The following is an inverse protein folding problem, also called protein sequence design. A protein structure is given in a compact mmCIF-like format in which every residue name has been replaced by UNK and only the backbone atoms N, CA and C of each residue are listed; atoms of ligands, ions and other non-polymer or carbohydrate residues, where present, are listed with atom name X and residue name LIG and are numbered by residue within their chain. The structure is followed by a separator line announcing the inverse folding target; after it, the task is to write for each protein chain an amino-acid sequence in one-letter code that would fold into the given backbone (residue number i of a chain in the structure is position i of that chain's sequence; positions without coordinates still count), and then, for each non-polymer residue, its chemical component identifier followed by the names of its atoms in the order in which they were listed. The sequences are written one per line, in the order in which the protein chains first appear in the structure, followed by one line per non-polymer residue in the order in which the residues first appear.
data_IF_229181916746
#
_entry.id   IF_229181916746
#
_cell.length_a   1.000
_cell.length_b   1.000
_cell.length_c   1.000
_cell.angle_alpha   90.00
_cell.angle_beta   90.00
_cell.angle_gamma   90.00
#
_symmetry.space_group_name_H-M   'P 1'
#
loop_
_entity.id
_entity.type
_entity.pdbx_description
1 polymer ?
#
# COMPACT_ATOMS: atom_id res chain seq x y z
N UNK A 1 -12.53 -16.58 2.77
CA UNK A 1 -11.37 -16.59 4.01
C UNK A 1 -12.03 -16.96 5.41
N UNK A 2 -11.40 -18.03 5.95
CA UNK A 2 -12.03 -18.46 7.34
C UNK A 2 -11.38 -18.01 8.31
N UNK A 3 -10.74 -17.81 9.61
CA UNK A 3 -10.43 -17.41 10.42
C UNK A 3 -8.88 -18.55 10.62
N UNK A 4 -9.38 -19.51 10.30
CA UNK A 4 -8.41 -20.70 10.78
C UNK A 4 -7.57 -20.73 9.66
N UNK A 5 -8.14 -20.66 8.03
CA UNK A 5 -7.76 -20.77 6.69
C UNK A 5 -6.85 -19.00 6.66
N UNK A 6 -6.83 -18.27 7.42
CA UNK A 6 -6.29 -17.15 7.75
C UNK A 6 -4.66 -16.82 8.16
N UNK A 7 -5.00 -17.93 9.78
CA UNK A 7 -4.29 -17.67 10.68
C UNK A 7 -3.05 -18.65 9.69
N UNK A 8 -3.63 -19.72 9.52
CA UNK A 8 -2.31 -21.11 8.59
C UNK A 8 -1.74 -20.01 7.20
N UNK A 9 -2.18 -19.69 6.56
CA UNK A 9 -1.65 -19.07 5.70
C UNK A 9 -0.42 -17.53 6.14
N UNK A 10 -1.24 -16.63 7.14
CA UNK A 10 -0.46 -15.72 7.82
C UNK A 10 1.11 -16.52 8.24
N UNK A 11 0.75 -17.34 9.39
CA UNK A 11 1.40 -18.12 9.84
C UNK A 11 3.12 -18.68 9.05
N UNK A 12 2.65 -19.33 7.42
CA UNK A 12 3.53 -19.54 6.84
C UNK A 12 4.04 -18.39 5.91
N UNK A 13 3.08 -17.10 5.75
CA UNK A 13 4.03 -16.15 5.51
C UNK A 13 4.91 -15.12 6.35
N UNK A 14 4.93 -15.37 7.42
CA UNK A 14 5.74 -14.77 8.45
C UNK A 14 6.83 -15.93 8.12
N UNK A 15 6.82 -17.18 8.38
CA UNK A 15 7.84 -17.92 7.84
C UNK A 15 8.83 -17.37 6.76
N UNK A 16 8.36 -17.05 5.99
CA UNK A 16 8.91 -16.21 4.47
C UNK A 16 9.82 -15.11 4.97
N UNK A 17 8.55 -13.75 5.93
CA UNK A 17 8.84 -12.34 5.97
C UNK A 17 10.06 -13.05 6.52
N UNK A 18 11.25 -11.85 5.90
CA UNK A 18 11.95 -11.18 6.90
C UNK A 18 11.83 -10.24 8.43
N UNK A 19 12.00 -9.46 7.82
CA UNK A 19 11.64 -8.05 9.16
C UNK A 19 10.09 -7.43 9.11
N UNK A 20 9.73 -7.50 7.64
CA UNK A 20 8.50 -6.22 7.27
C UNK A 20 7.45 -7.40 6.51
N UNK A 21 6.10 -6.52 6.66
CA UNK A 21 5.28 -7.56 5.92
C UNK A 21 3.92 -6.80 5.78
N UNK A 22 3.79 -6.56 4.58
CA UNK A 22 2.57 -5.78 3.88
C UNK A 22 0.72 -6.93 3.76
N UNK A 23 -0.34 -6.33 4.53
CA UNK A 23 -1.60 -7.07 4.67
C UNK A 23 -2.37 -5.93 4.66
N UNK A 24 -3.10 -6.55 3.30
CA UNK A 24 -4.32 -5.69 2.79
C UNK A 24 -5.59 -6.52 2.80
N UNK A 25 -6.46 -6.00 3.03
CA UNK A 25 -7.58 -6.58 3.00
C UNK A 25 -8.11 -5.90 1.66
N UNK A 26 -8.90 -7.06 0.27
CA UNK A 26 -8.64 -7.32 -0.99
C UNK A 26 -9.81 -6.16 -1.20
N UNK A 27 -9.68 -5.18 -1.82
CA UNK A 27 -10.81 -4.16 -2.38
C UNK A 27 -11.18 -4.36 -4.12
N UNK A 28 -12.64 -4.82 -4.31
CA UNK A 28 -12.77 -5.06 -5.76
C UNK A 28 -12.45 -3.84 -6.68
N UNK A 29 -12.31 -3.73 -8.02
CA UNK A 29 -12.11 -2.63 -8.37
C UNK A 29 -12.85 -2.43 -10.09
N UNK A 30 -13.47 -1.95 -10.62
CA UNK A 30 -13.86 -2.36 -12.22
C UNK A 30 -13.07 -2.85 -12.78
N UNK A 31 -13.18 -3.52 -13.72
CA UNK A 31 -12.20 -3.67 -14.80
C UNK A 31 -10.96 -4.72 -14.29
N UNK A 32 -11.34 -4.88 -13.09
CA UNK A 32 -9.88 -5.77 -12.90
C UNK A 32 -10.63 -7.17 -13.13
N UNK A 33 -9.72 -8.40 -12.95
CA UNK A 33 -10.12 -10.15 -13.63
C UNK A 33 -10.37 -10.38 -12.00
N UNK A 34 -10.24 -9.98 -10.47
CA UNK A 34 -11.07 -10.31 -9.08
C UNK A 34 -12.59 -9.41 -9.80
N UNK A 35 -12.78 -8.42 -10.08
CA UNK A 35 -13.96 -7.91 -10.63
C UNK A 35 -15.17 -8.94 -10.98
N UNK A 36 -14.74 -9.65 -12.30
CA UNK A 36 -15.41 -10.68 -13.38
C UNK A 36 -15.51 -11.64 -12.56
N UNK A 37 -14.30 -12.58 -11.63
CA UNK A 37 -14.39 -13.51 -10.51
C UNK A 37 -15.64 -13.25 -9.38
N UNK A 38 -15.71 -11.95 -8.74
CA UNK A 38 -16.66 -11.89 -8.00
C UNK A 38 -17.74 -11.78 -8.38
N UNK A 39 -18.20 -11.20 -9.61
CA UNK A 39 -19.28 -11.15 -10.35
C UNK A 39 -19.93 -12.25 -10.46
N UNK A 40 -19.07 -13.32 -10.90
CA UNK A 40 -19.17 -14.35 -11.57
C UNK A 40 -19.73 -15.68 -10.36
N UNK A 41 -19.66 -14.94 -9.08
CA UNK A 41 -19.70 -15.95 -8.00
C UNK A 41 -18.97 -16.94 -7.52
N UNK A 42 -17.69 -16.02 -8.25
CA UNK A 42 -16.33 -17.42 -7.77
C UNK A 42 -15.42 -17.73 -6.82
N UNK A 43 -15.68 -16.23 -5.93
CA UNK A 43 -15.10 -16.13 -4.40
C UNK A 43 -16.23 -15.41 -3.77
N UNK A 44 -16.57 -15.23 -2.42
CA UNK A 44 -17.63 -14.22 -1.66
C UNK A 44 -15.76 -13.36 -0.52
N UNK A 45 -16.39 -12.16 -0.51
CA UNK A 45 -15.84 -11.26 0.35
C UNK A 45 -16.47 -11.04 1.42
N UNK A 46 -15.54 -11.08 2.65
CA UNK A 46 -16.31 -11.12 3.57
C UNK A 46 -16.75 -9.76 4.28
N UNK A 47 -17.78 -9.61 4.44
CA UNK A 47 -18.47 -8.76 5.29
C UNK A 47 -18.32 -7.83 5.79
N UNK A 48 -18.61 -6.66 6.90
CA UNK A 48 -17.48 -6.02 7.54
C UNK A 48 -17.21 -6.59 9.02
N UNK A 49 -18.38 -7.26 9.37
CA UNK A 49 -17.77 -8.16 10.60
C UNK A 49 -16.74 -8.89 10.42
N UNK A 50 -17.25 -9.75 9.77
CA UNK A 50 -16.13 -11.13 9.34
C UNK A 50 -14.61 -10.18 8.54
N UNK A 51 -14.41 -9.20 8.23
CA UNK A 51 -13.07 -8.69 7.81
C UNK A 51 -12.54 -7.84 9.05
N UNK A 52 -13.19 -7.32 9.94
CA UNK A 52 -13.23 -6.85 11.16
C UNK A 52 -12.42 -8.02 12.38
N UNK A 53 -12.80 -9.18 12.65
CA UNK A 53 -12.61 -10.48 12.44
C UNK A 53 -11.01 -10.80 11.99
N UNK A 54 -10.91 -11.20 10.85
CA UNK A 54 -9.76 -11.40 10.32
C UNK A 54 -8.78 -10.16 10.67
N UNK A 55 -8.87 -8.52 10.62
CA UNK A 55 -7.99 -7.90 10.84
C UNK A 55 -7.55 -7.80 11.82
N UNK A 56 -8.71 -8.29 13.10
CA UNK A 56 -8.05 -8.55 14.72
C UNK A 56 -7.50 -9.26 14.63
N UNK A 57 -7.44 -10.75 14.31
CA UNK A 57 -6.58 -11.97 14.29
C UNK A 57 -5.31 -11.68 13.67
N UNK A 58 -5.13 -10.70 12.19
CA UNK A 58 -4.03 -10.50 11.81
C UNK A 58 -3.04 -9.37 12.83
N UNK A 59 -3.95 -8.74 13.70
CA UNK A 59 -3.03 -8.07 14.71
C UNK A 59 -2.16 -8.83 15.66
N UNK A 60 -3.04 -9.45 16.35
CA UNK A 60 -2.57 -10.84 17.09
C UNK A 60 -1.42 -11.80 17.07
N UNK A 61 -1.65 -12.44 15.83
CA UNK A 61 -0.83 -13.82 15.31
C UNK A 61 1.09 -12.13 14.49
N UNK A 62 0.59 -11.31 14.22
CA UNK A 62 1.64 -10.51 14.00
C UNK A 62 2.04 -10.02 14.98
N UNK A 63 2.04 -9.21 15.96
CA UNK A 63 2.45 -9.14 17.30
C UNK A 63 3.23 -10.76 17.74
N UNK A 64 2.65 -11.11 18.36
CA UNK A 64 2.76 -12.74 19.32
C UNK A 64 4.07 -13.00 18.52
N UNK A 65 4.42 -12.90 16.63
CA UNK A 65 5.92 -12.81 15.57
C UNK A 65 6.74 -11.56 16.16
N UNK A 66 6.71 -10.79 16.88
CA UNK A 66 7.33 -9.55 16.81
C UNK A 66 7.73 -8.74 15.94
N UNK A 67 6.52 -8.56 15.19
CA UNK A 67 5.95 -8.18 13.72
C UNK A 67 5.07 -6.42 14.08
N UNK A 68 4.96 -5.81 14.94
CA UNK A 68 3.71 -4.98 15.81
C UNK A 68 3.59 -4.16 14.27
N UNK A 69 2.28 -3.88 14.14
CA UNK A 69 1.78 -3.08 12.86
C UNK A 69 2.10 -1.20 14.05
N UNK A 70 2.97 -0.86 12.77
CA UNK A 70 3.71 -0.02 12.84
C UNK A 70 2.82 1.44 12.07
N UNK A 71 1.39 1.03 10.87
CA UNK A 71 0.42 1.68 10.45
C UNK A 71 -1.04 0.62 10.55
N UNK A 72 -1.92 0.93 9.23
CA UNK A 72 -3.32 0.42 8.90
C UNK A 72 -2.59 -0.95 8.41
N UNK A 73 -1.92 -1.06 7.20
CA UNK A 73 -1.74 -2.35 7.02
C UNK A 73 -0.32 -2.73 6.29
N UNK A 74 0.70 -2.36 7.40
CA UNK A 74 1.92 -2.79 7.54
C UNK A 74 2.65 -2.99 9.28
N UNK A 75 3.16 -4.32 8.93
CA UNK A 75 3.70 -4.64 10.02
C UNK A 75 5.44 -4.88 9.91
N UNK A 76 6.07 -4.91 10.89
CA UNK A 76 6.97 -4.85 10.84
C UNK A 76 8.29 -4.89 12.29
N UNK A 77 9.17 -5.58 12.21
CA UNK A 77 9.93 -5.71 13.48
C UNK A 77 10.25 -3.93 14.02
N UNK A 78 10.56 -3.71 15.05
CA UNK A 78 11.12 -2.37 15.34
C UNK A 78 12.57 -2.32 15.07
N UNK A 79 12.39 -0.87 14.00
CA UNK A 79 13.38 -0.63 13.50
C UNK A 79 13.21 -0.85 12.34
N UNK A 80 12.61 -2.18 11.55
CA UNK A 80 12.50 -2.27 10.17
C UNK A 80 11.22 -1.69 9.38
N UNK A 81 10.44 -0.59 10.06
CA UNK A 81 9.58 0.01 9.16
C UNK A 81 9.62 1.10 7.97
N UNK A 82 8.81 0.50 7.27
CA UNK A 82 9.48 1.89 5.78
C UNK A 82 9.34 3.15 6.09
N UNK A 83 10.39 3.71 6.11
CA UNK A 83 10.60 4.98 6.26
C UNK A 83 9.77 6.01 4.74
N UNK A 84 9.38 4.90 3.82
CA UNK A 84 8.43 5.73 2.74
C UNK A 84 7.34 5.96 3.06
N UNK A 85 6.11 4.71 3.77
CA UNK A 85 5.48 4.43 4.20
C UNK A 85 4.68 5.63 5.61
N UNK A 86 5.90 5.37 6.65
CA UNK A 86 5.97 6.61 7.52
C UNK A 86 5.82 8.31 7.08
N UNK A 87 6.77 7.95 5.94
CA UNK A 87 6.71 9.83 5.60
C UNK A 87 5.35 10.19 5.05
N UNK A 88 4.92 9.52 4.33
CA UNK A 88 3.53 9.82 4.09
C UNK A 88 2.22 9.96 5.02
N UNK A 89 2.18 9.03 5.42
CA UNK A 89 1.33 8.64 7.09
C UNK A 89 1.91 9.98 7.84
N UNK A 90 2.80 10.14 8.20
CA UNK A 90 3.38 11.43 9.05
C UNK A 90 3.08 12.94 7.91
N UNK A 91 2.42 13.04 6.86
CA UNK A 91 2.60 14.45 6.11
C UNK A 91 4.49 15.00 6.47
N UNK A 92 5.22 13.98 5.68
CA UNK A 92 6.11 14.02 5.44
C UNK A 92 6.68 14.71 4.41
N UNK A 93 8.07 15.62 3.44
CA UNK A 93 8.04 15.73 2.56
C UNK A 93 8.88 14.54 1.91
N UNK A 94 8.66 14.76 0.35
CA UNK A 94 9.19 13.93 -0.13
C UNK A 94 8.92 14.40 -1.55
N UNK A 95 10.20 13.75 -2.89
CA UNK A 95 9.68 14.11 -4.18
C UNK A 95 9.78 12.77 -4.94
N UNK A 96 8.44 13.02 -5.82
CA UNK A 96 7.98 12.59 -6.87
C UNK A 96 9.26 11.54 -7.97
N UNK A 97 9.35 11.24 -8.17
CA UNK A 97 10.12 11.09 -9.80
C UNK A 97 9.76 9.93 -10.44
N UNK A 98 9.28 9.49 -11.62
CA UNK A 98 8.65 8.51 -12.50
C UNK A 98 7.37 8.89 -12.78
N UNK A 99 6.90 8.23 -13.98
CA UNK A 99 5.50 7.98 -14.44
C UNK A 99 4.61 8.26 -12.91
N UNK A 100 3.26 8.91 -12.91
CA UNK A 100 2.09 8.67 -12.19
C UNK A 100 2.97 9.35 -10.78
N UNK A 101 4.46 9.50 -10.68
CA UNK A 101 4.78 9.85 -8.83
C UNK A 101 4.11 11.17 -8.93
N UNK A 102 3.69 11.39 -7.02
CA UNK A 102 3.43 12.18 -6.84
C UNK A 102 4.65 13.29 -5.74
N UNK A 103 5.14 14.13 -5.53
CA UNK A 103 5.82 15.18 -4.70
C UNK A 103 4.78 15.92 -3.76
N UNK A 104 5.56 15.84 -2.31
CA UNK A 104 4.71 16.70 -1.49
C UNK A 104 6.13 17.74 -0.48
N UNK A 105 6.49 18.87 -1.11
CA UNK A 105 7.40 19.45 0.15
C UNK A 105 7.57 20.49 0.32
N UNK A 106 8.38 21.44 0.91
CA UNK A 106 8.34 22.81 0.78
C UNK A 106 9.29 23.61 0.14
N UNK A 107 9.20 24.66 -0.64
CA UNK A 107 9.82 25.14 -1.77
C UNK A 107 9.79 26.81 -0.90
N UNK A 108 10.60 27.51 -0.95
CA UNK A 108 10.22 29.06 -0.44
C UNK A 108 9.54 29.15 0.35
N UNK A 109 9.79 28.55 1.24
CA UNK A 109 8.10 28.42 2.53
C UNK A 109 6.82 28.11 2.32
N UNK A 110 6.72 28.27 0.79
CA UNK A 110 5.31 27.50 0.55
C UNK A 110 5.30 25.65 0.15
N UNK A 111 4.18 25.45 0.84
CA UNK A 111 3.68 23.87 0.44
C UNK A 111 4.06 24.04 -0.88
N UNK A 112 4.44 22.86 -1.98
CA UNK A 112 4.32 22.36 -3.38
C UNK A 112 4.01 20.83 -3.31
N UNK A 113 3.01 20.62 -4.42
CA UNK A 113 2.46 19.60 -4.23
C UNK A 113 2.93 18.99 -5.90
N UNK A 114 3.25 17.93 -6.46
CA UNK A 114 3.25 17.92 -7.76
C UNK A 114 3.03 16.56 -8.45
N UNK A 115 2.21 16.68 -9.11
CA UNK A 115 1.73 15.35 -9.97
C UNK A 115 2.25 15.12 -11.28
N UNK A 116 3.21 13.70 -11.84
CA UNK A 116 3.73 13.54 -12.77
C UNK A 116 2.77 12.85 -13.57
N UNK A 117 2.68 12.95 -14.79
CA UNK A 117 2.18 12.54 -16.36
C UNK A 117 2.19 10.99 -15.80
N UNK A 118 1.01 10.34 -15.82
CA UNK A 118 1.01 8.89 -15.84
C UNK A 118 1.49 7.77 -16.81
N UNK A 119 1.47 8.03 -17.65
CA UNK A 119 1.85 7.21 -19.06
C UNK A 119 3.08 7.11 -19.34
N UNK A 120 3.83 6.36 -18.94
CA UNK A 120 5.17 6.09 -19.29
C UNK A 120 5.82 6.93 -20.55
N UNK A 121 5.31 6.83 -21.33
CA UNK A 121 5.89 6.75 -23.05
C UNK A 121 5.57 9.00 -22.81
N UNK A 122 4.37 8.81 -22.69
CA UNK A 122 3.98 10.38 -22.59
C UNK A 122 4.98 11.20 -21.45
N UNK A 123 5.48 10.49 -20.10
CA UNK A 123 5.78 10.90 -19.39
C UNK A 123 7.67 10.97 -19.35
N UNK A 124 7.94 10.55 -20.52
CA UNK A 124 9.45 10.14 -21.26
C UNK A 124 9.58 11.40 -22.03
N UNK A 125 8.52 11.57 -22.93
CA UNK A 125 8.48 12.62 -23.95
C UNK A 125 8.26 14.08 -23.19
N UNK A 126 7.79 14.44 -22.39
CA UNK A 126 7.66 15.48 -20.79
C UNK A 126 9.49 15.64 -20.52
N UNK A 127 9.92 14.59 -20.36
CA UNK A 127 11.03 14.70 -19.47
C UNK A 127 12.40 15.22 -20.73
N UNK A 128 11.98 14.90 -21.46
CA UNK A 128 12.83 15.19 -22.66
C UNK A 128 12.92 16.32 -23.35
N UNK A 129 11.22 17.17 -23.99
CA UNK A 129 11.26 18.09 -23.95
C UNK A 129 11.01 18.76 -23.14
N UNK A 130 10.62 18.83 -21.82
CA UNK A 130 10.63 20.33 -20.86
C UNK A 130 11.91 20.30 -19.37
N UNK A 131 12.10 19.01 -19.46
CA UNK A 131 12.87 18.95 -18.45
C UNK A 131 12.34 18.13 -17.17
N UNK A 132 10.74 17.79 -17.36
CA UNK A 132 10.33 17.45 -16.28
C UNK A 132 9.02 16.58 -16.66
N UNK A 133 8.53 15.68 -16.04
CA UNK A 133 7.17 14.79 -16.49
C UNK A 133 6.05 15.36 -15.19
N UNK A 134 6.44 16.59 -14.83
CA UNK A 134 4.80 17.20 -13.94
C UNK A 134 3.66 17.93 -14.80
N UNK A 135 2.91 17.02 -14.25
CA UNK A 135 1.98 17.93 -15.22
C UNK A 135 0.50 18.53 -14.61
N UNK A 136 0.73 17.96 -13.02
CA UNK A 136 -0.35 19.13 -12.09
C UNK A 136 0.53 19.22 -10.68
N UNK A 137 -0.24 19.98 -9.82
CA UNK A 137 0.00 20.15 -8.70
C UNK A 137 -0.50 21.71 -7.83
#
# INVERSE_FOLDING_TARGET
QTPEAWASELEQAIGHAADHLSLYQLTIEEGTPFHALHAAKKFIIPDNDHAADLYALTQEITTAHGLPAYEISNHARPGAESRHNLTYWRYGEYVGVGPGAHGRFVEHGRRTVTIAERMPETWANLVEAKGHGVTGG
#
